data_IF_983504346867
#
_entry.id   IF_983504346867
#
_cell.length_a   1.000
_cell.length_b   1.000
_cell.length_c   1.000
_cell.angle_alpha   90.00
_cell.angle_beta   90.00
_cell.angle_gamma   90.00
#
_symmetry.space_group_name_H-M   'P 1'
#
loop_
_entity.id
_entity.type
_entity.pdbx_description
1 polymer ?
#
# COMPACT_ATOMS: atom_id res chain seq x y z
N UNK A 1 -12.40 9.68 -1.04
CA UNK A 1 -11.09 9.98 -1.48
C UNK A 1 -9.85 8.95 -0.83
N UNK A 2 -8.72 8.87 -1.34
CA UNK A 2 -7.75 8.24 -0.71
C UNK A 2 -6.78 8.71 -0.05
N UNK A 3 -6.84 9.30 0.99
CA UNK A 3 -5.54 10.02 1.55
C UNK A 3 -3.89 9.09 1.52
N UNK A 4 -3.63 9.91 0.41
CA UNK A 4 -1.69 9.44 -0.03
C UNK A 4 -0.98 9.35 0.90
N UNK A 5 -1.01 10.49 1.52
CA UNK A 5 -0.19 11.06 2.93
C UNK A 5 0.03 10.32 4.31
N UNK A 6 -1.61 9.97 4.31
CA UNK A 6 -1.75 8.93 5.72
C UNK A 6 -0.97 7.59 5.50
N UNK A 7 -1.50 6.93 4.15
CA UNK A 7 -1.01 5.63 3.94
C UNK A 7 0.64 5.89 3.99
N UNK A 8 1.18 6.42 3.28
CA UNK A 8 2.55 6.89 3.41
C UNK A 8 3.37 6.97 4.66
N UNK A 9 2.79 7.68 5.35
CA UNK A 9 2.94 7.86 7.03
C UNK A 9 2.98 6.87 7.93
N UNK A 10 1.61 6.15 7.61
CA UNK A 10 1.58 4.25 8.60
C UNK A 10 2.34 3.47 7.77
N UNK A 11 2.43 3.82 6.49
CA UNK A 11 3.59 1.95 5.82
C UNK A 11 5.26 2.64 6.93
N UNK A 12 5.42 4.03 7.01
CA UNK A 12 7.05 4.33 7.27
C UNK A 12 7.02 3.91 8.90
N UNK A 13 5.83 4.07 9.30
CA UNK A 13 5.55 4.12 11.31
C UNK A 13 5.47 2.37 11.24
N UNK A 14 4.87 1.73 10.54
CA UNK A 14 4.75 0.10 10.00
C UNK A 14 5.62 -0.76 10.22
N UNK A 15 6.42 -0.14 8.91
CA UNK A 15 8.02 -0.90 8.02
C UNK A 15 9.36 0.37 8.26
N UNK A 16 9.60 0.65 9.40
CA UNK A 16 10.62 1.85 9.33
C UNK A 16 11.94 1.61 8.18
N UNK A 17 11.88 0.35 8.10
CA UNK A 17 12.92 0.15 7.06
C UNK A 17 12.56 0.33 5.70
N UNK A 18 11.38 0.89 5.44
CA UNK A 18 11.04 1.22 3.97
C UNK A 18 11.96 2.08 3.22
N UNK A 19 12.31 1.83 2.36
CA UNK A 19 13.29 2.89 1.51
C UNK A 19 12.21 3.55 0.27
N UNK A 20 11.44 2.82 -0.09
CA UNK A 20 10.48 3.44 -0.52
C UNK A 20 9.00 2.35 -0.89
N UNK A 21 8.02 3.44 -1.39
CA UNK A 21 6.58 3.06 -1.31
C UNK A 21 6.04 3.47 -2.56
N UNK A 22 5.69 2.57 -3.45
CA UNK A 22 4.95 2.50 -4.60
C UNK A 22 3.45 2.04 -4.87
N UNK A 23 2.94 2.96 -5.41
CA UNK A 23 1.61 2.74 -6.37
C UNK A 23 1.63 0.85 -7.32
N UNK A 24 0.78 0.43 -7.74
CA UNK A 24 0.71 -0.47 -8.47
C UNK A 24 -0.68 -0.53 -8.98
N UNK A 25 -0.66 -1.48 -9.97
CA UNK A 25 -2.19 -1.90 -10.01
C UNK A 25 -2.88 -1.28 -10.99
N UNK A 26 -4.30 -0.81 -10.96
CA UNK A 26 -5.29 -0.20 -11.61
C UNK A 26 -5.16 1.55 -11.15
N UNK A 27 -4.81 2.10 -10.45
CA UNK A 27 -4.96 2.83 -10.01
C UNK A 27 -3.64 3.55 -10.46
N UNK A 28 -2.55 3.05 -10.59
CA UNK A 28 -1.09 3.44 -11.30
C UNK A 28 -1.06 3.71 -12.65
N UNK A 29 -2.18 2.61 -13.16
CA UNK A 29 -2.25 2.76 -14.38
C UNK A 29 -3.59 4.11 -15.17
N UNK A 30 -4.48 4.59 -14.08
CA UNK A 30 -4.99 5.36 -13.86
C UNK A 30 -6.57 4.65 -14.72
N UNK A 31 -6.63 3.64 -15.04
CA UNK A 31 -7.56 2.63 -15.15
C UNK A 31 -8.45 1.73 -13.80
N UNK A 32 -8.52 2.82 -13.21
CA UNK A 32 -9.21 2.37 -11.61
C UNK A 32 -10.78 1.98 -11.80
N UNK A 33 -11.52 1.11 -11.42
CA UNK A 33 -12.84 0.79 -11.27
C UNK A 33 -13.37 1.41 -9.89
N UNK A 34 -15.31 1.27 -9.79
CA UNK A 34 -15.80 1.37 -8.52
C UNK A 34 -15.06 0.57 -7.73
N UNK A 35 -14.27 -0.91 -7.51
CA UNK A 35 -13.78 -1.71 -6.79
C UNK A 35 -12.46 -1.72 -7.13
N UNK A 36 -11.76 -1.51 -7.50
CA UNK A 36 -10.38 -1.23 -7.75
C UNK A 36 -9.69 -1.22 -6.17
N UNK A 37 -8.49 -2.11 -6.36
CA UNK A 37 -8.04 -2.00 -4.86
C UNK A 37 -6.75 -1.09 -4.74
N UNK A 38 -6.56 -0.61 -3.81
CA UNK A 38 -4.97 0.00 -3.36
C UNK A 38 -4.04 -0.86 -3.41
N UNK A 39 -3.17 -1.23 -4.66
CA UNK A 39 -1.89 -1.76 -4.31
C UNK A 39 -0.51 -1.19 -3.98
N UNK A 40 -0.13 -1.64 -3.25
CA UNK A 40 1.01 -0.73 -2.81
C UNK A 40 2.41 -2.06 -2.78
N UNK A 41 3.59 -1.38 -3.28
CA UNK A 41 4.65 -1.86 -2.59
C UNK A 41 5.84 -1.38 -2.32
N UNK A 42 6.58 -1.93 -1.17
CA UNK A 42 7.02 -1.32 0.06
C UNK A 42 8.78 -1.99 -0.47
N UNK A 43 9.43 -1.36 -0.36
CA UNK A 43 10.93 -1.70 -1.02
C UNK A 43 11.60 -1.56 0.67
N UNK A 44 12.22 -2.46 0.77
CA UNK A 44 12.54 -2.25 2.91
C UNK A 44 13.94 -2.60 2.48
N UNK A 45 14.99 -2.15 3.43
CA UNK A 45 16.13 -2.21 3.76
C UNK A 45 16.73 -3.39 4.55
N UNK A 46 15.87 -4.14 5.01
CA UNK A 46 15.78 -5.59 5.74
C UNK A 46 14.50 -6.14 5.37
N UNK A 47 14.97 -7.76 5.37
CA UNK A 47 14.02 -8.58 5.27
C UNK A 47 12.38 -8.26 5.81
N UNK A 48 11.34 -8.19 5.95
CA UNK A 48 10.28 -7.48 6.05
C UNK A 48 9.55 -8.99 7.12
N UNK A 49 9.31 -9.19 8.63
CA UNK A 49 8.92 -9.72 9.30
C UNK A 49 7.32 -10.73 8.71
N UNK A 50 6.51 -9.72 7.97
CA UNK A 50 5.51 -10.02 7.69
C UNK A 50 5.49 -9.13 5.85
N UNK A 51 5.51 -10.16 4.88
CA UNK A 51 5.85 -10.21 3.46
C UNK A 51 4.24 -9.21 2.82
N UNK A 52 3.51 -9.98 2.69
CA UNK A 52 1.64 -9.48 2.84
C UNK A 52 1.10 -8.90 3.57
N UNK A 53 0.59 -7.75 3.72
CA UNK A 53 -0.13 -7.33 4.67
C UNK A 53 -1.96 -6.38 3.66
N UNK A 54 -2.62 -6.86 4.32
CA UNK A 54 -4.14 -6.04 4.06
C UNK A 54 -5.08 -5.46 4.68
N UNK A 55 -5.65 -4.48 4.52
CA UNK A 55 -6.53 -3.73 5.13
C UNK A 55 -7.50 -3.50 3.93
N UNK A 56 -8.52 -3.41 4.92
CA UNK A 56 -10.41 -3.32 4.85
C UNK A 56 -10.25 -1.93 5.59
N UNK A 57 -10.51 -1.12 4.94
CA UNK A 57 -10.93 0.28 5.25
C UNK A 57 -12.28 1.19 4.74
N UNK A 58 -12.87 1.69 5.88
CA UNK A 58 -14.35 2.68 5.20
C UNK A 58 -13.86 4.27 4.55
N UNK A 59 -14.07 3.94 3.23
CA UNK A 59 -14.13 5.48 2.58
C UNK A 59 -15.32 5.86 1.66
N UNK A 60 -15.97 6.78 1.96
CA UNK A 60 -17.03 7.66 1.29
C UNK A 60 -17.98 6.44 1.64
N UNK A 61 -18.28 5.40 2.66
CA UNK A 61 -19.88 4.90 2.50
C UNK A 61 -19.22 3.34 1.69
N UNK A 62 -18.06 3.29 1.38
CA UNK A 62 -17.82 2.44 1.08
C UNK A 62 -16.34 1.42 2.02
N UNK A 63 -16.27 -0.02 1.52
CA UNK A 63 -15.03 -0.54 1.87
C UNK A 63 -14.29 -0.86 0.77
N UNK A 64 -12.91 -0.29 0.83
CA UNK A 64 -11.78 -0.18 -0.11
C UNK A 64 -10.71 -1.39 0.45
N UNK A 65 -10.33 -1.87 -0.23
CA UNK A 65 -9.44 -3.50 0.43
C UNK A 65 -7.85 -2.82 -0.41
N UNK A 66 -7.03 -2.56 0.69
CA UNK A 66 -5.49 -1.94 0.38
C UNK A 66 -4.70 -3.53 0.62
N UNK A 67 -3.54 -3.79 -0.40
CA UNK A 67 -2.80 -4.72 -0.36
C UNK A 67 -1.74 -4.35 -0.76
N UNK A 68 -0.58 -4.75 0.09
CA UNK A 68 1.13 -4.31 0.66
C UNK A 68 1.89 -5.21 -0.04
N UNK A 69 2.69 -4.88 -0.74
CA UNK A 69 3.72 -6.40 -0.71
C UNK A 69 5.20 -5.55 -0.15
N UNK A 70 5.60 -6.18 0.92
CA UNK A 70 7.05 -5.94 1.18
C UNK A 70 8.03 -6.53 0.13
N UNK A 71 8.84 -6.07 0.08
CA UNK A 71 10.13 -6.92 -0.69
C UNK A 71 11.60 -6.54 -0.36
N UNK A 72 12.19 -6.95 0.12
CA UNK A 72 13.66 -6.75 0.28
C UNK A 72 14.44 -6.17 -0.60
N UNK A 73 15.22 -5.35 -0.56
CA UNK A 73 16.03 -4.46 -1.61
C UNK A 73 17.52 -5.10 -1.58
N UNK A 74 16.96 -6.17 -2.82
CA UNK A 74 18.25 -7.33 -3.25
C UNK A 74 19.15 -6.55 -4.48
#
# INVERSE_FOLDING_TARGET
>A
MILWDEWVRRLKEEEPSALAILLFGSRAAGAEGPYSDVDLRVITAREPEVRDRVYIEKCEGRLIHSSFALHLST
#
